data_IF_184437142555
#
_entry.id   IF_184437142555
#
_cell.length_a   1.000
_cell.length_b   1.000
_cell.length_c   1.000
_cell.angle_alpha   90.00
_cell.angle_beta   90.00
_cell.angle_gamma   90.00
#
_symmetry.space_group_name_H-M   'P 1'
#
loop_
_entity.id
_entity.type
_entity.pdbx_description
1 polymer ?
#
# COMPACT_ATOMS: atom_id res chain seq x y z
N UNK A 1 -50.06 8.87 -1.49
CA UNK A 1 -48.66 9.41 -0.55
C UNK A 1 -47.82 8.10 -1.25
N UNK A 2 -46.60 7.78 -1.64
CA UNK A 2 -46.03 6.83 -1.68
C UNK A 2 -44.92 6.90 -0.66
N UNK A 3 -45.06 6.29 -0.10
CA UNK A 3 -43.94 5.56 1.22
C UNK A 3 -42.47 5.09 0.07
N UNK A 4 -41.35 6.27 0.17
CA UNK A 4 -39.85 5.37 -0.13
C UNK A 4 -39.64 5.00 0.93
N UNK A 5 -39.22 3.18 1.08
CA UNK A 5 -39.06 2.65 1.80
C UNK A 5 -37.31 2.68 1.13
N UNK A 6 -36.60 3.19 1.96
CA UNK A 6 -35.11 3.93 1.82
C UNK A 6 -34.44 2.20 2.38
N UNK A 7 -34.51 1.30 1.09
CA UNK A 7 -33.53 0.14 1.27
C UNK A 7 -32.20 0.63 1.01
N UNK A 8 -31.59 1.42 1.79
CA UNK A 8 -30.20 1.54 1.67
C UNK A 8 -29.18 0.17 1.19
N UNK A 9 -29.60 -0.11 0.47
CA UNK A 9 -28.46 -1.81 0.65
C UNK A 9 -27.25 -1.50 1.46
N UNK A 10 -26.71 -1.83 2.31
CA UNK A 10 -26.30 -2.15 2.87
C UNK A 10 -24.40 -2.94 1.87
N UNK A 11 -24.04 -1.38 0.81
CA UNK A 11 -23.18 -2.30 -0.25
C UNK A 11 -22.07 -2.32 0.87
N UNK A 12 -21.98 -3.70 1.08
CA UNK A 12 -20.87 -4.10 2.60
C UNK A 12 -19.45 -3.61 1.85
N UNK A 13 -19.44 -2.83 3.12
CA UNK A 13 -17.77 -2.08 3.11
C UNK A 13 -16.81 -3.31 3.26
N UNK A 14 -15.90 -3.41 2.38
CA UNK A 14 -14.95 -4.42 2.64
C UNK A 14 -14.55 -4.46 3.68
N UNK A 15 -14.80 -5.77 4.27
CA UNK A 15 -14.14 -6.11 6.04
C UNK A 15 -12.94 -5.31 6.06
N UNK A 16 -11.70 -4.78 4.88
CA UNK A 16 -10.93 -3.95 5.61
C UNK A 16 -10.87 -2.76 5.78
N UNK A 17 -12.27 -2.05 5.67
CA UNK A 17 -12.34 -0.98 5.65
C UNK A 17 -12.72 -0.62 7.20
N UNK A 18 -13.45 -1.55 7.95
CA UNK A 18 -13.61 -1.54 9.62
C UNK A 18 -12.84 -1.60 10.55
N UNK A 19 -11.43 -1.61 9.93
CA UNK A 19 -10.47 -1.99 11.09
C UNK A 19 -8.70 -1.41 10.67
N UNK A 20 -8.83 -0.75 9.55
CA UNK A 20 -7.44 -0.57 8.85
C UNK A 20 -7.52 0.91 8.13
N UNK A 21 -7.33 1.93 8.78
CA UNK A 21 -7.30 3.26 8.16
C UNK A 21 -6.29 3.69 7.12
N UNK A 22 -6.52 3.81 5.53
CA UNK A 22 -5.19 4.05 4.24
C UNK A 22 -5.52 5.57 4.26
N UNK A 23 -4.25 6.05 4.34
CA UNK A 23 -2.80 5.42 4.18
C UNK A 23 -2.10 5.19 5.61
N UNK A 24 -1.39 3.73 5.50
CA UNK A 24 -0.73 3.51 7.11
C UNK A 24 0.42 4.75 7.32
N UNK A 25 0.04 4.95 8.37
CA UNK A 25 0.87 5.97 8.78
C UNK A 25 2.08 6.06 10.24
N UNK A 26 2.04 4.74 10.55
CA UNK A 26 2.78 4.32 11.72
C UNK A 26 3.40 3.11 11.54
N UNK A 27 4.80 2.63 12.16
CA UNK A 27 5.03 1.04 11.72
C UNK A 27 3.63 0.08 12.60
N UNK A 28 3.60 0.54 13.46
CA UNK A 28 2.35 -0.11 14.83
C UNK A 28 0.97 -0.74 12.98
N UNK A 29 0.54 0.38 12.68
CA UNK A 29 -0.09 0.21 11.92
C UNK A 29 0.21 -0.72 10.69
N UNK A 30 1.49 -0.68 10.06
CA UNK A 30 1.61 -1.54 9.07
C UNK A 30 2.02 -3.06 9.40
N UNK A 31 2.72 -2.92 11.11
CA UNK A 31 2.77 -4.57 11.65
C UNK A 31 1.70 -5.17 11.85
N UNK A 32 0.41 -4.24 12.62
CA UNK A 32 -0.83 -5.16 12.51
C UNK A 32 -1.62 -5.23 11.23
N UNK A 33 -1.17 -4.39 10.23
CA UNK A 33 -1.61 -4.48 8.57
C UNK A 33 -1.42 -6.09 8.29
N UNK A 34 0.28 -6.35 8.06
CA UNK A 34 0.56 -6.91 7.80
C UNK A 34 0.14 -8.58 8.51
N UNK A 35 -0.09 -9.01 9.84
CA UNK A 35 -0.55 -9.60 10.21
C UNK A 35 -1.89 -9.89 9.66
N UNK A 36 -3.01 -8.86 9.56
CA UNK A 36 -4.05 -9.06 9.06
C UNK A 36 -4.22 -9.50 7.90
N UNK A 37 -3.19 -8.96 6.61
CA UNK A 37 -2.88 -10.06 5.55
C UNK A 37 -2.79 -11.35 5.41
N UNK A 38 -2.18 -11.95 6.64
CA UNK A 38 -2.73 -13.31 6.51
C UNK A 38 -4.00 -14.08 6.69
N UNK A 39 -5.34 -13.15 6.67
CA UNK A 39 -7.05 -13.68 6.48
C UNK A 39 -6.60 -13.22 4.79
N UNK A 40 -6.88 -14.27 3.86
CA UNK A 40 -6.80 -14.47 2.64
C UNK A 40 -8.24 -13.38 2.11
N UNK A 41 -9.49 -13.46 2.92
CA UNK A 41 -10.49 -12.33 2.42
C UNK A 41 -9.69 -10.85 2.97
N UNK A 42 -9.21 -10.91 3.57
CA UNK A 42 -8.72 -9.59 3.58
C UNK A 42 -7.27 -9.13 2.75
N UNK A 43 -6.77 -10.08 2.20
CA UNK A 43 -5.92 -10.01 1.01
C UNK A 43 -6.30 -9.59 -0.74
N UNK A 44 -7.54 -10.58 -0.60
CA UNK A 44 -8.25 -10.65 -1.76
C UNK A 44 -8.86 -9.62 -2.02
N UNK A 45 -9.52 -8.85 -0.45
CA UNK A 45 -10.25 -7.61 -0.54
C UNK A 45 -9.15 -6.24 -0.91
N UNK A 46 -8.32 -6.12 -0.38
CA UNK A 46 -7.23 -5.33 -0.60
C UNK A 46 -6.62 -5.85 -2.26
N UNK A 47 -6.29 -6.92 -2.39
CA UNK A 47 -6.48 -6.71 -4.31
C UNK A 47 -7.52 -6.22 -5.10
N UNK A 48 -8.26 -6.78 -4.94
CA UNK A 48 -9.18 -5.69 -5.54
C UNK A 48 -10.00 -4.35 -5.14
N UNK A 49 -9.01 -3.89 -4.15
CA UNK A 49 -9.50 -2.05 -3.71
C UNK A 49 -8.38 -1.38 -4.72
N UNK A 50 -7.06 -2.16 -4.70
CA UNK A 50 -5.64 -1.88 -5.29
C UNK A 50 -6.01 -1.51 -6.77
N UNK A 51 -7.01 -2.36 -7.26
CA UNK A 51 -7.54 -2.44 -8.82
C UNK A 51 -7.86 -0.93 -9.24
N UNK A 52 -8.56 -0.55 -7.90
CA UNK A 52 -9.35 0.98 -8.13
C UNK A 52 -8.58 1.84 -8.50
N UNK A 53 -7.30 1.67 -7.73
CA UNK A 53 -6.02 2.56 -8.05
C UNK A 53 -5.38 2.67 -9.32
N UNK A 54 -5.96 2.07 -10.25
CA UNK A 54 -5.36 2.06 -12.04
C UNK A 54 -5.07 3.16 -12.55
N UNK A 55 -4.43 3.58 -13.58
CA UNK A 55 -3.67 4.52 -14.40
C UNK A 55 -3.44 3.96 -15.38
N UNK A 56 -3.58 4.60 -16.80
CA UNK A 56 -2.90 4.81 -17.87
C UNK A 56 -2.15 3.41 -18.35
N UNK A 57 -1.14 3.86 -17.05
CA UNK A 57 0.45 3.31 -17.35
C UNK A 57 0.92 2.79 -16.05
N UNK A 58 1.68 1.81 -16.10
CA UNK A 58 2.07 0.84 -15.00
C UNK A 58 2.96 1.97 -13.98
N UNK A 59 3.98 2.69 -14.41
CA UNK A 59 4.47 3.45 -13.65
C UNK A 59 3.35 4.32 -12.19
N UNK A 60 2.67 5.15 -13.55
CA UNK A 60 1.81 5.91 -12.47
C UNK A 60 0.83 5.11 -11.33
N UNK A 61 0.46 3.76 -11.89
CA UNK A 61 -0.85 2.87 -11.36
C UNK A 61 0.25 2.32 -9.76
N UNK A 62 1.60 2.14 -9.81
CA UNK A 62 2.21 1.35 -8.92
C UNK A 62 2.37 2.79 -7.80
N UNK A 63 2.71 4.12 -8.44
CA UNK A 63 3.00 5.07 -7.84
C UNK A 63 1.75 5.79 -6.98
N UNK A 64 0.67 5.26 -7.51
CA UNK A 64 -0.46 6.09 -6.94
C UNK A 64 -1.34 5.07 -6.10
N UNK A 65 -0.73 3.54 -5.90
CA UNK A 65 -1.50 2.48 -5.48
C UNK A 65 -0.04 2.69 -3.86
N UNK A 66 1.12 3.26 -3.98
CA UNK A 66 1.57 3.19 -2.98
C UNK A 66 1.27 4.67 -2.03
N UNK A 67 1.11 5.78 -2.72
CA UNK A 67 0.50 6.85 -1.81
C UNK A 67 -0.65 6.48 -1.17
N UNK A 68 -1.44 5.54 -2.17
CA UNK A 68 -3.13 5.75 -0.94
C UNK A 68 -2.91 4.36 -0.05
N UNK A 69 -1.84 3.54 -0.25
CA UNK A 69 -1.96 2.96 0.92
C UNK A 69 -0.51 3.04 2.06
N UNK A 70 0.49 3.86 1.90
CA UNK A 70 1.34 4.09 3.08
C UNK A 70 1.65 5.55 2.58
N UNK A 71 1.77 5.78 3.93
CA UNK A 71 2.15 7.44 4.30
C UNK A 71 3.64 7.70 3.78
N UNK A 72 4.22 8.97 3.20
CA UNK A 72 5.18 9.40 2.93
C UNK A 72 6.59 9.12 4.21
N UNK A 73 6.00 9.61 5.16
CA UNK A 73 6.64 9.20 6.78
C UNK A 73 7.07 7.70 6.63
N UNK A 74 5.98 7.13 6.69
CA UNK A 74 6.18 5.38 6.94
C UNK A 74 7.24 4.92 6.09
N UNK A 75 6.61 5.23 4.64
CA UNK A 75 8.03 5.28 3.41
C UNK A 75 9.62 5.62 3.69
N UNK A 76 9.50 6.73 4.57
CA UNK A 76 10.99 7.35 4.69
C UNK A 76 11.62 6.51 5.41
N UNK A 77 11.07 5.48 6.19
CA UNK A 77 11.75 4.73 7.10
C UNK A 77 12.25 3.68 6.37
N UNK A 78 12.03 3.18 5.53
CA UNK A 78 12.16 2.34 4.11
C UNK A 78 13.77 3.06 3.43
N UNK A 79 14.04 3.88 3.48
CA UNK A 79 15.30 4.38 2.64
C UNK A 79 16.23 4.38 3.69
N UNK A 80 17.45 4.79 3.07
CA UNK A 80 19.02 5.03 3.75
C UNK A 80 18.52 6.13 4.75
N UNK A 81 18.11 6.96 4.59
CA UNK A 81 17.94 8.05 5.71
C UNK A 81 17.15 7.50 6.97
N UNK A 82 15.70 6.52 6.86
CA UNK A 82 15.50 5.42 7.78
C UNK A 82 16.91 4.56 8.20
N UNK A 83 17.43 4.27 8.10
CA UNK A 83 18.52 3.02 7.85
C UNK A 83 19.38 3.76 9.46
N UNK A 84 19.41 3.45 10.25
CA UNK A 84 20.53 3.31 11.28
C UNK A 84 22.11 3.35 11.07
N UNK A 85 22.25 4.51 11.41
CA UNK A 85 24.04 4.37 11.43
C UNK A 85 24.36 3.13 11.98
N UNK A 86 25.07 2.20 11.90
CA UNK A 86 26.04 1.06 12.96
C UNK A 86 25.86 1.77 13.74
N UNK A 87 25.65 0.92 15.02
CA UNK A 87 25.75 1.58 16.42
C UNK A 87 25.11 2.42 17.14
N UNK A 88 24.49 2.88 16.17
CA UNK A 88 23.26 4.05 16.44
C UNK A 88 21.85 3.70 17.35
N UNK A 89 21.67 2.22 17.78
CA UNK A 89 20.63 1.88 18.65
C UNK A 89 19.38 1.73 18.10
N UNK A 90 19.44 2.17 17.05
CA UNK A 90 17.73 2.46 15.86
C UNK A 90 17.81 1.23 15.50
N UNK A 91 15.97 0.91 15.84
CA UNK A 91 15.84 -0.14 14.84
C UNK A 91 16.18 -0.27 13.76
N UNK A 92 16.80 -1.52 12.92
CA UNK A 92 16.87 -1.65 10.98
C UNK A 92 15.55 -1.09 10.73
N UNK A 93 15.72 -0.31 9.75
CA UNK A 93 14.39 0.32 9.15
C UNK A 93 13.56 -0.83 8.22
N UNK A 94 12.38 -1.18 8.39
CA UNK A 94 11.56 -2.24 8.07
C UNK A 94 11.79 -2.43 6.56
N UNK A 95 11.74 -3.37 6.10
CA UNK A 95 12.36 -3.76 4.36
C UNK A 95 10.62 -3.77 3.56
N UNK A 96 10.12 -3.04 2.94
CA UNK A 96 8.81 -3.37 2.02
C UNK A 96 9.37 -4.61 0.98
N UNK A 97 10.27 -5.07 0.64
CA UNK A 97 10.68 -6.05 -0.35
C UNK A 97 10.39 -7.68 0.84
N UNK A 98 9.71 -8.16 0.09
CA UNK A 98 9.11 -9.68 0.75
C UNK A 98 7.94 -9.48 2.16
N UNK A 99 7.34 -7.80 1.96
CA UNK A 99 6.47 -7.62 2.92
C UNK A 99 5.11 -7.90 2.34
N UNK A 100 3.71 -8.82 3.21
CA UNK A 100 2.85 -9.17 2.34
C UNK A 100 1.92 -8.52 1.42
N UNK A 101 2.29 -7.00 2.31
CA UNK A 101 1.32 -5.79 1.45
C UNK A 101 2.24 -5.79 -0.30
N UNK A 102 3.71 -6.00 -0.22
CA UNK A 102 4.26 -5.18 -1.36
C UNK A 102 3.93 -6.86 -2.22
N UNK A 103 3.65 -8.11 -1.64
CA UNK A 103 3.15 -9.44 -2.61
C UNK A 103 1.35 -9.34 -3.26
N UNK A 104 0.60 -8.26 -2.10
CA UNK A 104 -0.43 -7.48 -2.72
C UNK A 104 -0.42 -6.54 -3.86
N UNK A 105 0.07 -5.94 -3.92
CA UNK A 105 0.55 -4.50 -4.89
C UNK A 105 1.11 -5.53 -6.12
N UNK A 106 1.77 -6.64 -5.91
CA UNK A 106 2.15 -7.66 -7.28
C UNK A 106 0.93 -8.43 -7.48
N UNK A 107 0.48 -8.97 -6.78
CA UNK A 107 -0.73 -9.77 -7.18
C UNK A 107 -2.15 -8.91 -8.14
N UNK A 108 -2.25 -7.41 -7.66
CA UNK A 108 -3.01 -6.95 -7.72
C UNK A 108 -2.65 -6.31 -9.31
N UNK A 109 -1.41 -6.03 -9.45
CA UNK A 109 -0.88 -5.03 -10.75
C UNK A 109 -0.87 -6.41 -11.42
N UNK A 110 -0.05 -7.12 -11.43
CA UNK A 110 0.48 -9.11 -12.61
C UNK A 110 -0.65 -9.84 -12.81
N UNK A 111 -1.96 -9.66 -11.88
CA UNK A 111 -3.13 -9.99 -12.65
C UNK A 111 -4.51 -9.44 -13.23
N UNK A 112 -4.17 -7.72 -12.64
CA UNK A 112 -4.87 -6.69 -13.64
C UNK A 112 -4.22 -6.48 -15.19
N UNK A 113 -4.75 -5.37 -15.44
CA UNK A 113 -4.51 -4.66 -16.72
C UNK A 113 -2.83 -4.84 -17.15
N UNK A 114 -2.04 -5.10 -16.17
CA UNK A 114 -0.75 -4.96 -16.57
C UNK A 114 -0.05 -6.22 -16.40
N UNK A 115 -1.08 -7.19 -16.95
CA UNK A 115 -0.64 -8.82 -16.89
C UNK A 115 0.71 -9.00 -17.14
N UNK A 116 1.10 -8.49 -18.67
CA UNK A 116 2.87 -8.99 -19.09
C UNK A 116 3.59 -8.16 -18.44
N UNK A 117 3.68 -7.70 -17.63
CA UNK A 117 4.32 -6.83 -16.67
C UNK A 117 5.33 -7.87 -16.05
N UNK A 118 6.60 -7.69 -15.78
CA UNK A 118 7.37 -8.98 -15.09
C UNK A 118 7.63 -8.23 -13.41
N UNK A 119 7.63 -8.98 -12.26
CA UNK A 119 7.37 -8.68 -11.03
C UNK A 119 8.64 -8.46 -10.84
N UNK A 120 9.86 -8.04 -11.60
CA UNK A 120 11.29 -7.39 -11.22
C UNK A 120 10.82 -5.49 -11.65
N UNK A 121 9.80 -5.53 -12.38
CA UNK A 121 9.31 -4.48 -12.83
C UNK A 121 8.77 -3.51 -12.21
N UNK A 122 8.08 -4.59 -11.53
CA UNK A 122 7.10 -3.48 -10.82
C UNK A 122 7.47 -3.61 -8.87
N UNK A 123 8.46 -4.04 -8.45
CA UNK A 123 9.54 -4.04 -7.27
C UNK A 123 10.30 -3.32 -7.62
N UNK A 124 11.10 -2.86 -8.84
CA UNK A 124 11.72 -1.90 -9.53
C UNK A 124 11.11 -0.53 -9.41
N UNK A 125 10.16 -0.20 -9.65
CA UNK A 125 9.14 1.23 -9.61
C UNK A 125 8.92 1.66 -8.35
N UNK A 126 8.62 0.41 -7.89
CA UNK A 126 8.58 0.42 -6.07
C UNK A 126 9.50 0.82 -5.25
N UNK A 127 10.95 0.22 -5.27
CA UNK A 127 11.73 0.92 -4.61
C UNK A 127 12.99 2.32 -4.91
N UNK A 128 12.20 2.61 -6.80
CA UNK A 128 12.29 3.83 -7.21
C UNK A 128 11.78 4.78 -6.17
N UNK A 129 10.19 4.71 -5.49
CA UNK A 129 9.23 5.37 -5.75
C UNK A 129 9.46 5.82 -3.98
N UNK A 130 10.00 4.93 -3.47
CA UNK A 130 10.36 4.55 -2.06
C UNK A 130 11.22 5.43 -1.60
N UNK A 131 12.18 5.13 -2.46
CA UNK A 131 13.42 5.90 -2.14
C UNK A 131 13.36 6.94 -1.88
N UNK A 132 12.10 7.98 -2.96
CA UNK A 132 12.30 9.21 -3.19
C UNK A 132 11.12 9.90 -2.14
N UNK A 133 10.78 8.82 -1.15
CA UNK A 133 9.69 9.41 0.10
C UNK A 133 10.16 10.58 0.42
N UNK A 134 12.01 10.58 1.06
CA UNK A 134 11.95 11.94 1.86
C UNK A 134 12.14 13.47 1.11
N UNK A 135 12.55 13.28 -0.35
CA UNK A 135 12.64 14.18 -1.07
C UNK A 135 11.02 15.10 -1.36
N UNK A 136 10.28 13.89 -1.04
CA UNK A 136 8.73 14.29 -1.16
C UNK A 136 8.14 15.33 0.03
N UNK A 137 8.80 14.76 0.92
CA UNK A 137 8.31 15.08 2.43
C UNK A 137 8.81 16.37 2.12
N UNK A 138 10.06 17.04 1.56
CA UNK A 138 10.99 18.43 1.27
C UNK A 138 9.82 19.20 0.61
N UNK A 139 9.70 18.82 -0.12
CA UNK A 139 8.33 19.54 -0.97
C UNK A 139 6.90 19.91 -0.56
N UNK A 140 6.70 19.24 0.63
CA UNK A 140 5.70 19.48 1.19
C UNK A 140 5.33 20.72 2.48
N UNK A 141 6.73 21.42 2.13
CA UNK A 141 6.67 22.26 3.25
C UNK A 141 6.77 23.45 2.68
#
# INVERSE_FOLDING_TARGET
>A
MAEVNNNTEDIGLPAFQKHVALPLQSVEDFKYFEEELLKEDVRKNLVYMLRSFFERNLDDTVRRIWREVMSYYLMKLYTWSGTPKPNSGKEKGLAVKGSRLLLAVIEAVKHGEFEGTTIPKIENITQIFIRKAVDRLKTKR
#
